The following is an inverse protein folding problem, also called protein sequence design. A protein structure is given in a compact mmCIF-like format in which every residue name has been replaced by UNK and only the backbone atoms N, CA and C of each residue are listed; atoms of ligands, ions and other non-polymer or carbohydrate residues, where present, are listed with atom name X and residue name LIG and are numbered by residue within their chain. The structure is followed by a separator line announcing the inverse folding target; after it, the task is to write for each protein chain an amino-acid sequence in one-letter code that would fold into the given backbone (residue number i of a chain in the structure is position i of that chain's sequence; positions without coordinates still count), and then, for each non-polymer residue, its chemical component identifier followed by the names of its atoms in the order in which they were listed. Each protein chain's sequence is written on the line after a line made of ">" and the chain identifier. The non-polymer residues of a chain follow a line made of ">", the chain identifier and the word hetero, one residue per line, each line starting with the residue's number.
data_IF_166126429197
#
_entry.id   IF_166126429197
#
_cell.length_a   1.000
_cell.length_b   1.000
_cell.length_c   1.000
_cell.angle_alpha   90.00
_cell.angle_beta   90.00
_cell.angle_gamma   90.00
#
_symmetry.space_group_name_H-M   'P 1'
#
loop_
_entity.id
_entity.type
_entity.pdbx_description
1 polymer ?
#
# COMPACT_ATOMS: atom_id res chain seq x y z
N UNK A 1 13.73 -4.89 8.68
CA UNK A 1 12.75 -4.58 9.56
C UNK A 1 11.91 -3.52 9.44
N UNK A 2 10.64 -3.81 9.90
CA UNK A 2 9.31 -3.25 9.98
C UNK A 2 8.37 -2.95 11.29
N UNK A 3 7.95 -1.47 11.85
CA UNK A 3 7.09 -1.75 13.03
C UNK A 3 6.11 -1.74 13.03
N UNK A 4 5.04 -2.18 13.11
CA UNK A 4 3.71 -2.50 13.33
C UNK A 4 2.92 -2.26 14.45
N UNK A 5 2.25 -1.43 14.51
CA UNK A 5 1.55 -0.87 15.82
C UNK A 5 -0.13 -0.40 15.81
N UNK A 6 -0.85 -1.25 17.10
CA UNK A 6 -1.78 -1.23 16.84
C UNK A 6 -2.49 -0.48 18.00
N UNK A 7 -3.74 0.61 17.34
CA UNK A 7 -4.01 1.62 17.65
C UNK A 7 -5.98 1.91 18.00
N UNK A 8 -5.68 2.23 19.10
CA UNK A 8 -6.66 1.96 19.89
C UNK A 8 -7.44 3.28 21.05
N UNK A 9 -8.35 4.18 20.33
CA UNK A 9 -8.02 5.58 20.87
C UNK A 9 -9.39 5.33 22.06
N UNK A 10 -9.18 6.50 22.90
CA UNK A 10 -10.22 6.89 23.68
C UNK A 10 -11.29 8.01 23.26
N UNK A 11 -12.36 7.37 23.89
CA UNK A 11 -13.10 8.52 23.37
C UNK A 11 -13.50 9.91 24.35
N UNK A 12 -12.30 10.25 25.19
CA UNK A 12 -12.32 11.44 25.48
C UNK A 12 -11.23 12.11 24.68
N UNK A 13 -11.23 13.44 24.28
CA UNK A 13 -10.49 14.26 23.07
C UNK A 13 -9.37 13.98 24.54
N UNK A 14 -9.26 14.48 25.74
CA UNK A 14 -8.07 15.13 26.55
C UNK A 14 -7.32 13.44 26.89
N UNK A 15 -8.01 11.93 26.58
CA UNK A 15 -7.49 10.90 27.14
C UNK A 15 -6.49 11.14 25.65
N UNK A 16 -7.41 11.29 24.45
CA UNK A 16 -6.39 10.73 23.02
C UNK A 16 -5.10 12.03 23.07
N UNK A 17 -5.20 13.28 24.48
CA UNK A 17 -3.62 13.90 24.00
C UNK A 17 -2.72 13.14 24.43
N UNK A 18 -2.68 11.77 25.26
CA UNK A 18 -1.48 10.92 25.55
C UNK A 18 -1.36 9.63 24.21
N UNK A 19 -2.31 9.01 23.54
CA UNK A 19 -1.86 8.72 21.93
C UNK A 19 -1.39 9.50 21.21
N UNK A 20 -1.85 10.36 21.26
CA UNK A 20 -0.72 11.36 20.41
C UNK A 20 0.74 12.00 20.48
N UNK A 21 0.59 12.06 22.26
CA UNK A 21 1.91 11.88 22.31
C UNK A 21 2.46 10.67 21.88
N UNK A 22 2.20 9.44 22.26
CA UNK A 22 2.92 8.15 21.94
C UNK A 22 2.83 8.23 20.46
N UNK A 23 1.98 8.26 19.67
CA UNK A 23 1.82 8.23 18.04
C UNK A 23 3.74 8.89 17.93
N UNK A 24 3.65 10.37 18.43
CA UNK A 24 4.41 11.23 18.18
C UNK A 24 6.52 10.77 18.70
N UNK A 25 6.58 9.96 19.57
CA UNK A 25 7.24 9.27 20.29
C UNK A 25 7.37 8.10 19.23
N UNK A 26 6.61 7.40 19.48
CA UNK A 26 7.02 6.17 18.26
C UNK A 26 7.55 6.64 16.83
N UNK A 27 7.12 7.80 16.30
CA UNK A 27 7.54 8.41 14.86
C UNK A 27 8.65 9.05 15.23
N UNK A 28 9.41 8.43 15.71
CA UNK A 28 10.80 8.41 15.85
C UNK A 28 12.01 7.41 15.56
N UNK A 29 11.28 6.76 15.16
CA UNK A 29 12.12 5.33 15.23
C UNK A 29 12.57 5.03 13.55
N UNK A 30 13.46 4.46 13.38
CA UNK A 30 14.04 4.28 12.17
C UNK A 30 13.36 3.55 11.74
N UNK A 31 12.84 3.63 10.12
CA UNK A 31 12.74 2.83 9.14
C UNK A 31 10.98 2.91 8.94
N UNK A 32 10.66 1.52 8.11
CA UNK A 32 9.40 1.46 7.91
C UNK A 32 8.61 1.20 8.53
N UNK A 33 7.09 1.89 9.22
CA UNK A 33 6.25 1.87 9.99
C UNK A 33 4.77 1.83 9.32
N UNK A 34 4.00 1.15 10.36
CA UNK A 34 2.56 1.72 10.18
C UNK A 34 1.81 1.85 11.01
N UNK A 35 0.98 2.61 11.16
CA UNK A 35 -0.25 2.45 12.74
C UNK A 35 -1.48 1.65 11.97
N UNK A 36 -2.23 1.24 12.85
CA UNK A 36 -3.39 0.78 12.55
C UNK A 36 -4.32 0.33 13.22
N UNK A 37 -6.07 0.45 13.31
CA UNK A 37 -6.81 0.66 14.26
C UNK A 37 -7.59 1.57 14.12
N UNK A 38 -8.86 1.56 15.32
CA UNK A 38 -9.44 2.76 15.95
C UNK A 38 -8.69 4.03 16.81
N UNK A 39 -8.92 5.15 15.86
CA UNK A 39 -8.27 6.70 16.19
C UNK A 39 -9.50 7.41 16.85
N UNK A 40 -10.77 7.32 16.98
CA UNK A 40 -11.78 7.65 17.02
C UNK A 40 -12.05 8.84 16.68
N UNK A 41 -11.25 9.54 15.82
CA UNK A 41 -11.32 10.72 15.43
C UNK A 41 -11.27 10.85 13.55
N UNK A 42 -12.34 11.64 12.89
CA UNK A 42 -12.30 11.96 11.64
C UNK A 42 -10.91 12.84 11.48
N UNK A 43 -10.46 12.63 10.42
CA UNK A 43 -9.57 14.03 9.65
C UNK A 43 -10.36 14.71 8.86
N UNK A 44 -11.70 14.63 7.85
CA UNK A 44 -12.75 15.34 7.18
C UNK A 44 -13.50 15.76 7.30
N UNK A 45 -14.29 16.91 7.45
CA UNK A 45 -15.56 16.84 7.71
C UNK A 45 -16.58 16.14 6.79
N UNK A 46 -16.69 15.57 5.77
CA UNK A 46 -17.44 14.34 4.67
C UNK A 46 -16.83 12.62 5.28
N UNK A 47 -16.19 12.87 6.18
CA UNK A 47 -15.79 11.47 6.70
C UNK A 47 -16.92 11.36 8.00
N UNK A 48 -17.84 12.29 8.46
CA UNK A 48 -18.64 11.83 8.77
C UNK A 48 -19.99 12.29 8.29
N UNK A 49 -20.87 11.12 8.65
CA UNK A 49 -22.68 11.75 7.88
C UNK A 49 -23.55 11.40 9.26
N UNK A 50 -23.68 12.82 9.52
CA UNK A 50 -24.48 12.70 11.36
C UNK A 50 -25.43 13.87 10.87
N UNK A 51 -26.69 14.15 11.55
CA UNK A 51 -26.83 15.70 11.68
C UNK A 51 -26.49 16.77 12.20
N UNK A 52 -25.55 16.08 13.62
CA UNK A 52 -24.65 16.99 14.33
C UNK A 52 -22.98 17.61 13.52
N UNK A 53 -22.53 18.65 13.12
CA UNK A 53 -21.53 19.18 12.67
C UNK A 53 -20.35 18.49 13.29
N UNK A 54 -19.13 17.77 12.54
CA UNK A 54 -17.78 17.75 13.22
C UNK A 54 -17.30 18.74 14.37
N UNK A 55 -16.89 18.11 15.67
CA UNK A 55 -16.29 19.17 16.20
C UNK A 55 -14.73 19.53 15.67
N UNK A 56 -14.48 20.52 14.84
CA UNK A 56 -13.49 21.01 14.17
C UNK A 56 -12.18 20.98 15.19
N UNK A 57 -12.20 21.03 16.65
CA UNK A 57 -11.00 21.20 17.33
C UNK A 57 -10.14 20.10 17.70
N UNK A 58 -11.07 18.89 17.12
CA UNK A 58 -10.45 17.45 17.45
C UNK A 58 -10.09 16.99 16.35
N UNK A 59 -10.67 17.35 15.20
CA UNK A 59 -10.26 17.41 13.56
C UNK A 59 -8.80 18.19 13.36
N UNK A 60 -9.01 19.33 14.09
CA UNK A 60 -7.43 20.17 13.93
C UNK A 60 -6.53 19.48 14.49
N UNK A 61 -6.81 19.07 16.25
CA UNK A 61 -5.32 18.38 17.06
C UNK A 61 -5.12 16.84 16.30
N UNK A 62 -6.32 16.10 15.76
CA UNK A 62 -5.55 14.86 15.03
C UNK A 62 -4.32 15.12 13.68
N UNK A 63 -5.13 15.87 12.70
CA UNK A 63 -4.63 16.12 11.38
C UNK A 63 -3.18 16.68 11.75
N UNK A 64 -2.67 18.10 13.16
CA UNK A 64 -1.39 18.46 13.42
C UNK A 64 -0.63 17.15 13.74
N UNK A 65 -1.14 16.53 15.04
CA UNK A 65 -0.48 15.16 15.51
C UNK A 65 0.01 14.20 13.81
N UNK A 66 -0.93 14.13 13.11
CA UNK A 66 -0.70 13.27 11.69
C UNK A 66 0.91 13.87 10.97
N UNK A 67 0.83 15.47 10.63
CA UNK A 67 1.56 16.05 10.37
C UNK A 67 2.69 15.89 10.82
N UNK A 68 2.58 16.24 12.43
CA UNK A 68 4.04 16.28 13.00
C UNK A 68 4.63 15.15 13.10
N UNK A 69 3.92 13.94 12.74
CA UNK A 69 4.46 12.42 12.95
C UNK A 69 4.71 12.33 11.35
N UNK A 70 4.41 13.19 10.48
CA UNK A 70 4.78 12.43 9.08
C UNK A 70 4.21 11.33 8.97
N UNK A 71 3.03 11.13 8.91
CA UNK A 71 1.62 10.06 8.55
C UNK A 71 1.18 10.48 7.81
N UNK A 72 0.61 9.00 6.53
CA UNK A 72 -0.24 9.41 5.60
C UNK A 72 -1.11 8.32 5.53
N UNK A 73 -2.63 8.52 5.41
CA UNK A 73 -3.69 7.27 4.95
C UNK A 73 -2.88 6.39 3.98
N UNK A 74 -2.28 5.18 3.90
CA UNK A 74 -2.25 4.49 3.22
C UNK A 74 -3.53 4.35 2.15
N UNK A 75 -3.54 4.03 0.71
CA UNK A 75 -4.45 3.68 -0.29
C UNK A 75 -5.68 2.40 0.47
N UNK A 76 -6.73 3.12 0.17
CA UNK A 76 -7.43 1.89 0.97
C UNK A 76 -8.13 1.71 -0.10
N UNK A 77 -8.87 0.22 -0.42
CA UNK A 77 -10.81 -0.13 -0.80
C UNK A 77 -11.22 -0.47 0.20
N UNK A 78 -12.88 -0.43 -0.58
CA UNK A 78 -13.79 -1.24 0.37
C UNK A 78 -14.63 -0.02 1.28
N UNK A 79 -15.01 -0.52 2.58
CA UNK A 79 -15.80 0.60 3.54
C UNK A 79 -15.24 1.87 3.27
N UNK A 80 -16.15 3.20 3.01
CA UNK A 80 -15.36 4.58 3.40
C UNK A 80 -15.79 4.87 4.51
N UNK A 81 -16.65 4.57 5.29
CA UNK A 81 -17.24 4.80 6.50
C UNK A 81 -16.74 3.41 7.39
N UNK A 82 -15.88 3.73 8.07
CA UNK A 82 -15.37 2.35 9.38
C UNK A 82 -16.35 2.23 10.90
N UNK A 83 -17.28 3.06 11.03
CA UNK A 83 -17.88 2.95 12.45
C UNK A 83 -19.77 3.57 11.48
N UNK A 84 -20.53 2.53 12.71
CA UNK A 84 -21.92 3.46 12.54
C UNK A 84 -22.76 3.24 13.91
N UNK A 85 -23.31 3.91 14.18
CA UNK A 85 -23.81 3.74 15.58
C UNK A 85 -25.35 2.69 15.62
N UNK A 86 -25.57 2.12 14.55
CA UNK A 86 -26.21 0.89 14.18
C UNK A 86 -28.12 1.21 14.70
N UNK A 87 -27.94 2.44 14.84
CA UNK A 87 -29.50 3.25 14.82
C UNK A 87 -30.51 3.38 13.40
N UNK A 88 -31.65 3.26 13.62
CA UNK A 88 -32.39 3.57 12.96
C UNK A 88 -32.30 5.04 11.77
N UNK A 89 -32.76 5.12 10.55
CA UNK A 89 -32.72 6.04 9.71
C UNK A 89 -32.61 7.48 9.92
N UNK A 90 -33.12 8.14 10.69
CA UNK A 90 -33.64 9.44 11.39
C UNK A 90 -32.26 10.02 12.50
N UNK A 91 -31.63 9.04 12.73
CA UNK A 91 -30.64 9.08 13.88
C UNK A 91 -29.24 8.21 13.72
N UNK A 92 -29.15 7.95 12.49
CA UNK A 92 -27.91 7.12 11.54
C UNK A 92 -27.20 8.09 11.65
N UNK A 93 -25.63 7.45 12.54
CA UNK A 93 -24.74 8.18 12.27
C UNK A 93 -23.36 7.65 11.72
N UNK A 94 -22.34 7.77 10.59
CA UNK A 94 -21.35 7.02 9.82
C UNK A 94 -20.41 7.60 10.20
N UNK A 95 -19.17 7.16 10.24
CA UNK A 95 -17.95 8.00 10.96
C UNK A 95 -16.44 7.04 10.40
N UNK A 96 -15.63 7.63 9.63
CA UNK A 96 -14.33 7.16 9.33
C UNK A 96 -13.14 7.05 10.39
N UNK A 97 -13.52 6.20 11.81
CA UNK A 97 -12.40 6.24 12.59
C UNK A 97 -11.68 5.43 12.71
N UNK A 98 -11.47 3.89 12.10
CA UNK A 98 -10.48 3.43 12.01
C UNK A 98 -9.47 3.62 10.73
N UNK A 99 -8.49 3.37 10.80
CA UNK A 99 -7.38 4.21 9.49
C UNK A 99 -5.70 3.33 9.57
N UNK A 100 -5.43 3.26 8.13
CA UNK A 100 -4.03 2.38 8.42
C UNK A 100 -2.93 3.81 8.01
N UNK A 101 -2.45 3.95 8.57
CA UNK A 101 -1.56 5.49 8.72
C UNK A 101 0.11 4.76 8.67
N UNK A 102 0.98 5.45 7.73
CA UNK A 102 2.15 5.06 7.39
C UNK A 102 3.07 6.29 6.89
N UNK A 103 4.35 5.87 7.19
CA UNK A 103 5.65 7.03 6.67
C UNK A 103 5.62 6.88 5.44
N UNK A 104 6.69 7.68 5.11
CA UNK A 104 7.62 7.97 3.40
C UNK A 104 7.96 6.49 3.32
N UNK A 105 9.27 6.12 4.62
CA UNK A 105 9.56 4.89 4.47
C UNK A 105 9.11 3.52 4.20
N UNK A 106 8.01 3.48 4.67
CA UNK A 106 6.98 2.59 4.51
C UNK A 106 6.37 2.54 2.97
N UNK A 107 5.95 3.45 2.41
CA UNK A 107 5.60 4.00 1.00
C UNK A 107 7.04 3.43 0.02
N UNK A 108 8.15 3.83 0.40
CA UNK A 108 9.14 3.59 -0.54
C UNK A 108 9.53 2.49 -0.21
N UNK A 109 9.55 1.36 0.96
CA UNK A 109 9.51 -0.12 0.98
C UNK A 109 8.31 -0.76 -0.20
N UNK A 110 7.21 -0.52 0.15
CA UNK A 110 6.28 -0.99 0.12
C UNK A 110 5.09 -0.70 -0.74
N UNK A 111 5.46 -0.22 -1.84
CA UNK A 111 4.80 0.44 -3.22
C UNK A 111 3.49 0.24 -3.32
N UNK A 112 3.34 -0.89 -3.48
CA UNK A 112 1.60 -1.87 -3.85
C UNK A 112 1.29 -2.08 -2.51
N UNK A 113 1.67 -1.84 -0.86
CA UNK A 113 0.51 -1.87 -0.55
C UNK A 113 -0.11 -1.40 0.00
N UNK A 114 -1.60 -1.71 0.30
CA UNK A 114 -3.20 -1.46 0.07
C UNK A 114 -3.59 -2.02 1.12
N UNK A 115 -4.76 -1.05 2.13
CA UNK A 115 -5.89 -1.21 3.09
C UNK A 115 -6.87 -1.78 2.63
N UNK A 116 -7.61 -2.92 3.25
CA UNK A 116 -8.82 -3.07 2.56
C UNK A 116 -10.01 -2.90 3.64
N UNK A 117 -10.72 -2.12 3.88
CA UNK A 117 -11.93 -1.84 5.15
C UNK A 117 -13.12 -2.88 4.58
N UNK A 118 -13.37 -3.99 5.58
CA UNK A 118 -14.60 -4.82 5.12
C UNK A 118 -15.78 -4.61 5.38
N UNK A 119 -17.15 -4.89 4.93
CA UNK A 119 -18.21 -4.56 5.94
C UNK A 119 -18.02 -4.83 6.82
N UNK A 120 -19.22 -4.26 7.76
CA UNK A 120 -18.55 -4.71 9.16
C UNK A 120 -20.25 -5.87 9.34
N UNK A 121 -19.59 -7.09 10.02
CA UNK A 121 -20.87 -8.02 10.40
C UNK A 121 -21.13 -7.86 11.61
N UNK A 122 -20.35 -8.24 12.62
CA UNK A 122 -21.20 -8.53 14.09
C UNK A 122 -20.46 -6.92 14.80
N UNK A 123 -19.96 -6.02 14.52
CA UNK A 123 -19.19 -5.66 14.73
C UNK A 123 -19.90 -3.96 14.18
N UNK A 124 -19.79 -3.06 15.27
CA UNK A 124 -20.19 -1.49 14.34
C UNK A 124 -18.99 -1.30 14.11
N UNK A 125 -17.63 -1.39 14.22
CA UNK A 125 -16.63 -1.44 12.98
C UNK A 125 -16.42 -2.41 12.01
N UNK A 126 -15.83 -1.68 10.95
CA UNK A 126 -15.42 -2.31 10.12
C UNK A 126 -13.77 -2.75 10.37
N UNK A 127 -13.67 -4.17 9.93
CA UNK A 127 -12.44 -4.54 10.10
C UNK A 127 -11.73 -4.44 8.47
N UNK A 128 -10.24 -4.25 9.19
CA UNK A 128 -9.30 -3.37 8.28
C UNK A 128 -8.29 -4.74 7.79
N UNK A 129 -8.15 -4.88 6.61
CA UNK A 129 -6.71 -6.14 6.14
C UNK A 129 -5.76 -4.91 5.32
N UNK A 130 -4.84 -5.35 5.92
CA UNK A 130 -3.28 -4.84 5.36
C UNK A 130 -2.99 -5.46 4.29
N UNK A 131 -2.51 -5.73 2.89
CA UNK A 131 -1.87 -6.74 2.21
C UNK A 131 -0.72 -5.42 1.56
N UNK A 132 0.57 -6.45 1.88
CA UNK A 132 1.72 -5.44 1.19
C UNK A 132 2.54 -6.81 0.48
N UNK A 133 3.56 -6.13 -0.02
CA UNK A 133 4.49 -6.89 -1.36
C UNK A 133 6.06 -6.74 -0.48
N UNK A 134 6.39 -7.48 0.13
CA UNK A 134 7.93 -7.19 0.61
C UNK A 134 8.43 -6.94 -0.91
N UNK A 135 9.43 -6.11 -0.24
CA UNK A 135 11.03 -5.82 -1.38
C UNK A 135 11.77 -6.62 -2.36
N UNK A 136 11.35 -7.86 -2.48
CA UNK A 136 11.51 -8.50 -3.85
C UNK A 136 11.13 -7.48 -5.01
N UNK A 137 12.04 -7.23 -5.45
CA UNK A 137 12.32 -6.58 -6.65
C UNK A 137 11.09 -7.90 -7.76
N UNK A 138 10.05 -7.11 -8.53
CA UNK A 138 9.79 -8.47 -9.20
C UNK A 138 10.38 -8.97 -10.13
N UNK A 139 10.60 -9.75 -9.76
CA UNK A 139 11.67 -10.48 -11.29
C UNK A 139 11.70 -9.71 -12.31
N UNK A 140 12.12 -8.76 -12.70
CA UNK A 140 12.05 -7.91 -14.19
C UNK A 140 11.77 -9.40 -15.06
N UNK A 141 10.47 -9.27 -15.10
CA UNK A 141 9.94 -9.88 -16.46
C UNK A 141 10.76 -9.67 -17.79
N UNK A 142 11.14 -10.40 -18.09
CA UNK A 142 11.83 -10.44 -20.02
C UNK A 142 10.51 -9.63 -20.83
N UNK A 143 10.77 -8.54 -20.87
CA UNK A 143 9.57 -8.16 -22.19
C UNK A 143 10.60 -7.75 -23.42
N UNK A 144 10.08 -8.72 -24.47
CA UNK A 144 10.49 -7.85 -25.54
C UNK A 144 9.67 -6.33 -26.23
N UNK A 145 11.26 -5.83 -26.43
CA UNK A 145 10.99 -4.51 -26.87
C UNK A 145 10.50 -3.91 -28.23
N UNK A 146 9.83 -3.81 -29.12
CA UNK A 146 9.67 -3.91 -30.71
C UNK A 146 10.67 -3.15 -31.28
N UNK A 147 11.60 -1.70 -30.54
CA UNK A 147 12.54 -1.40 -31.06
C UNK A 147 13.67 -2.25 -30.94
N UNK A 148 13.84 -2.90 -30.83
CA UNK A 148 14.89 -4.53 -30.85
C UNK A 148 14.97 -4.58 -32.07
N UNK A 149 13.55 -4.65 -32.67
CA UNK A 149 13.78 -5.68 -34.18
C UNK A 149 14.45 -4.65 -35.21
N UNK A 150 14.78 -3.05 -34.99
CA UNK A 150 15.14 -2.05 -36.09
C UNK A 150 16.62 -1.99 -35.62
N UNK A 151 17.08 -2.63 -34.51
CA UNK A 151 18.09 -2.25 -33.95
C UNK A 151 19.05 -3.17 -34.97
N UNK A 152 20.70 -2.23 -35.67
CA UNK A 152 21.13 -3.63 -36.42
C UNK A 152 21.87 -4.84 -36.28
N UNK A 153 22.41 -5.24 -34.67
CA UNK A 153 22.73 -5.90 -34.45
C UNK A 153 21.50 -7.31 -33.88
N UNK A 154 20.22 -6.72 -34.08
CA UNK A 154 19.03 -7.46 -33.90
C UNK A 154 19.14 -8.90 -34.41
N UNK A 155 19.05 -8.69 -36.02
CA UNK A 155 19.39 -10.15 -36.80
C UNK A 155 20.04 -11.21 -36.51
N UNK A 156 21.48 -11.11 -36.04
CA UNK A 156 22.92 -11.41 -35.89
C UNK A 156 22.75 -12.22 -34.42
N UNK A 157 21.79 -11.39 -33.73
CA UNK A 157 21.33 -12.11 -32.05
C UNK A 157 20.88 -13.11 -32.23
N UNK A 158 19.48 -12.79 -33.00
CA UNK A 158 18.56 -14.53 -33.39
C UNK A 158 19.16 -15.48 -33.97
N UNK A 159 19.95 -15.19 -35.59
CA UNK A 159 20.93 -15.98 -36.15
C UNK A 159 21.76 -17.19 -34.92
N UNK A 160 22.18 -16.35 -34.04
CA UNK A 160 23.46 -17.17 -33.55
C UNK A 160 23.03 -17.75 -32.22
N UNK A 161 21.59 -17.24 -31.70
CA UNK A 161 20.81 -18.13 -31.21
C UNK A 161 20.53 -19.47 -32.12
N UNK A 162 19.98 -18.96 -33.38
CA UNK A 162 19.33 -20.30 -33.86
C UNK A 162 19.96 -21.22 -34.52
N UNK A 163 20.96 -20.56 -34.81
CA UNK A 163 22.20 -21.85 -35.70
C UNK A 163 22.64 -22.72 -34.29
N UNK A 164 22.76 -21.98 -33.20
CA UNK A 164 23.63 -23.26 -32.25
C UNK A 164 22.77 -24.19 -32.17
N UNK A 165 23.43 -25.51 -31.92
CA UNK A 165 23.24 -26.77 -31.96
C UNK A 165 23.14 -27.01 -30.70
N UNK A 166 21.87 -27.45 -30.03
CA UNK A 166 21.17 -27.60 -28.83
C UNK A 166 20.67 -29.13 -28.80
N UNK A 167 21.31 -30.26 -28.49
CA UNK A 167 20.78 -31.46 -27.80
C UNK A 167 19.52 -31.67 -26.75
N UNK A 168 18.38 -32.48 -27.01
CA UNK A 168 17.56 -32.55 -26.31
C UNK A 168 16.10 -32.76 -27.35
N UNK A 169 14.81 -32.83 -26.54
CA UNK A 169 13.55 -32.91 -27.55
C UNK A 169 13.53 -31.42 -27.70
N UNK A 170 12.40 -31.59 -29.18
CA UNK A 170 11.99 -30.26 -29.71
C UNK A 170 11.75 -28.77 -28.59
N UNK A 171 10.93 -29.08 -27.44
CA UNK A 171 10.36 -28.35 -26.29
C UNK A 171 11.87 -27.81 -25.82
N UNK A 172 12.77 -28.77 -25.56
CA UNK A 172 13.78 -28.48 -24.55
C UNK A 172 14.72 -27.28 -25.81
N UNK A 173 14.63 -27.66 -26.91
CA UNK A 173 15.52 -27.10 -28.15
C UNK A 173 15.13 -25.39 -28.15
N UNK A 174 13.86 -25.42 -28.32
CA UNK A 174 13.11 -24.22 -28.67
C UNK A 174 12.88 -23.54 -27.34
N UNK A 175 13.05 -23.88 -26.33
CA UNK A 175 13.22 -23.10 -24.17
C UNK A 175 14.28 -22.64 -24.56
N UNK A 176 15.51 -23.53 -24.60
CA UNK A 176 16.93 -23.14 -24.97
C UNK A 176 17.45 -21.93 -26.12
N UNK A 177 16.95 -22.24 -27.00
CA UNK A 177 17.22 -21.31 -27.73
C UNK A 177 16.48 -19.46 -27.54
N UNK A 178 15.22 -19.27 -27.32
CA UNK A 178 14.45 -18.47 -26.91
C UNK A 178 15.80 -18.08 -25.59
N UNK A 179 15.59 -18.56 -24.13
CA UNK A 179 17.09 -18.24 -23.32
C UNK A 179 18.13 -17.44 -23.89
N UNK A 180 18.74 -18.24 -25.05
CA UNK A 180 19.86 -17.14 -25.88
C UNK A 180 19.21 -16.07 -26.37
N UNK A 181 18.34 -15.92 -27.13
CA UNK A 181 17.88 -14.50 -27.63
C UNK A 181 17.73 -13.65 -26.64
N UNK A 182 16.39 -13.97 -25.44
CA UNK A 182 16.84 -13.07 -24.33
C UNK A 182 17.59 -12.73 -23.31
N UNK A 183 19.12 -13.56 -23.49
CA UNK A 183 20.30 -13.14 -22.88
C UNK A 183 21.03 -11.91 -23.98
N UNK A 184 21.46 -12.08 -25.22
CA UNK A 184 22.10 -11.15 -26.42
C UNK A 184 20.75 -9.87 -26.46
N UNK A 185 19.47 -9.70 -26.12
CA UNK A 185 18.24 -8.72 -26.21
C UNK A 185 18.60 -7.86 -24.72
N UNK A 186 19.23 -8.38 -24.01
CA UNK A 186 19.38 -7.82 -22.52
C UNK A 186 20.73 -7.37 -22.80
N UNK A 187 21.74 -7.48 -23.15
CA UNK A 187 23.39 -7.13 -23.61
C UNK A 187 23.00 -5.88 -24.21
N UNK A 188 21.98 -6.11 -25.52
CA UNK A 188 21.88 -5.08 -26.42
C UNK A 188 21.43 -3.55 -25.67
N UNK A 189 20.44 -4.07 -24.47
CA UNK A 189 19.77 -2.98 -23.66
C UNK A 189 20.93 -1.92 -22.68
N UNK A 190 21.75 -2.67 -22.65
CA UNK A 190 23.10 -2.16 -21.67
C UNK A 190 24.20 -1.19 -22.26
N UNK A 191 23.98 -1.75 -23.28
CA UNK A 191 25.15 -1.07 -24.77
C UNK A 191 24.47 0.27 -24.77
#
# INVERSE_FOLDING_TARGET
>A
VFHIFFVYGSNSADERTALWSALSRFATQVGPWIFLGDFIVIRNVHEKISHTPPVVFELLDFNNCVLNCGLDDISSTGCEFTWYNRQDSDSRVYSKLDRVMVNAEWMRHFLKSFAQFLMPEISDHSPSVVTYHGAALPKKNFSFLNCWTEHPEFRAIISEAWDCRIIGNSMFRLMRKLKKVKHGLKQLHQS
#
